data_IF_921490126191
#
_entry.id   IF_921490126191
#
_cell.length_a   1.000
_cell.length_b   1.000
_cell.length_c   1.000
_cell.angle_alpha   90.00
_cell.angle_beta   90.00
_cell.angle_gamma   90.00
#
_symmetry.space_group_name_H-M   'P 1'
#
loop_
_entity.id
_entity.type
_entity.pdbx_description
1 polymer ?
#
# COMPACT_ATOMS: atom_id res chain seq x y z
N UNK A 1 15.62 -22.30 -11.16
CA UNK A 1 14.43 -22.27 -10.49
C UNK A 1 13.86 -20.90 -10.19
N UNK A 2 12.40 -20.44 -10.70
CA UNK A 2 11.56 -19.83 -10.25
C UNK A 2 11.70 -19.01 -9.28
N UNK A 3 11.96 -17.94 -8.68
CA UNK A 3 11.85 -17.56 -7.38
C UNK A 3 10.52 -17.30 -7.11
N UNK A 4 9.98 -18.14 -6.36
CA UNK A 4 8.49 -18.28 -5.87
C UNK A 4 8.50 -17.16 -4.73
N UNK A 5 7.88 -15.86 -5.19
CA UNK A 5 7.42 -14.73 -3.85
C UNK A 5 6.81 -15.01 -3.15
N UNK A 6 7.21 -14.55 -1.49
CA UNK A 6 5.84 -14.82 -0.74
C UNK A 6 4.81 -14.39 -1.19
N UNK A 7 3.34 -14.92 -0.67
CA UNK A 7 2.18 -14.33 -1.36
C UNK A 7 1.71 -13.77 0.13
N UNK A 8 1.00 -12.79 -0.06
CA UNK A 8 -0.13 -11.78 1.00
C UNK A 8 -1.25 -13.31 1.19
N UNK A 9 -1.53 -12.79 2.35
CA UNK A 9 -2.75 -13.72 2.85
C UNK A 9 -3.21 -12.67 3.67
N UNK A 10 -2.78 -11.66 4.15
CA UNK A 10 -3.83 -10.90 5.26
C UNK A 10 -2.94 -9.25 5.06
N UNK A 11 -3.69 -8.40 4.99
CA UNK A 11 -3.19 -7.02 4.79
C UNK A 11 -4.32 -6.09 5.81
N UNK A 12 -3.90 -5.23 6.17
CA UNK A 12 -4.78 -4.45 7.08
C UNK A 12 -4.15 -2.94 6.37
N UNK A 13 -5.03 -2.16 6.52
CA UNK A 13 -4.72 -0.88 6.30
C UNK A 13 -4.47 -0.05 7.63
N UNK A 14 -3.39 0.80 7.69
CA UNK A 14 -3.09 0.90 9.11
C UNK A 14 -2.49 2.30 8.78
N UNK A 15 -3.56 3.13 8.64
CA UNK A 15 -4.13 4.73 8.27
C UNK A 15 -2.73 5.60 7.63
N UNK A 16 -3.15 5.09 6.24
CA UNK A 16 -2.51 5.07 4.61
C UNK A 16 -1.46 4.28 4.43
N UNK A 17 -1.02 3.13 5.79
CA UNK A 17 0.00 2.69 5.35
C UNK A 17 -0.51 1.03 5.21
N UNK A 18 0.04 0.18 4.49
CA UNK A 18 -0.73 -1.01 4.55
C UNK A 18 0.23 -1.76 5.80
N UNK A 19 0.14 -2.98 6.01
CA UNK A 19 0.59 -3.97 7.05
C UNK A 19 -0.24 -5.53 6.21
N UNK A 20 1.05 -6.10 5.48
CA UNK A 20 1.12 -7.23 4.95
C UNK A 20 1.40 -8.45 5.55
N UNK A 21 1.02 -8.94 5.45
CA UNK A 21 0.87 -10.59 6.06
C UNK A 21 1.26 -11.52 5.35
N UNK A 22 2.66 -11.92 4.81
CA UNK A 22 2.54 -13.64 3.77
C UNK A 22 2.81 -14.79 4.41
N UNK A 23 2.56 -15.55 3.31
CA UNK A 23 2.21 -16.73 3.63
C UNK A 23 3.65 -17.54 4.37
N UNK A 24 4.65 -17.01 4.25
CA UNK A 24 6.28 -16.99 4.65
C UNK A 24 6.25 -16.90 6.39
N UNK A 25 4.61 -16.30 6.97
CA UNK A 25 5.13 -15.95 8.57
C UNK A 25 5.12 -14.50 8.62
N UNK A 26 6.06 -13.74 7.66
CA UNK A 26 6.53 -12.44 7.71
C UNK A 26 5.54 -11.53 7.76
N UNK A 27 5.41 -10.58 8.60
CA UNK A 27 4.68 -8.79 8.30
C UNK A 27 5.68 -8.23 7.56
N UNK A 28 4.87 -7.22 7.15
CA UNK A 28 5.76 -6.11 6.35
C UNK A 28 5.16 -5.09 6.06
N UNK A 29 5.68 -3.74 5.82
CA UNK A 29 4.92 -2.76 5.76
C UNK A 29 5.62 -1.74 4.45
N UNK A 30 3.83 -1.19 3.87
CA UNK A 30 4.87 -0.22 2.54
C UNK A 30 3.73 0.83 2.98
N UNK A 31 3.98 1.80 1.89
CA UNK A 31 2.66 3.02 1.80
C UNK A 31 2.26 2.30 0.90
N UNK A 32 0.58 2.99 0.60
CA UNK A 32 0.06 2.63 -0.24
C UNK A 32 0.10 3.96 -1.21
N UNK A 33 -0.70 3.22 -2.72
CA UNK A 33 -0.26 4.16 -3.77
C UNK A 33 -1.26 5.53 -3.43
N UNK A 34 -2.73 5.38 -2.49
CA UNK A 34 -2.96 6.55 -2.19
C UNK A 34 -1.85 7.26 -1.61
N UNK A 35 -1.29 7.18 -0.51
CA UNK A 35 -0.40 8.34 0.39
C UNK A 35 0.19 8.75 -0.94
N UNK A 36 1.58 8.41 -1.53
CA UNK A 36 2.07 8.59 -2.15
C UNK A 36 1.75 9.54 -3.32
N UNK A 37 0.28 9.25 -4.08
CA UNK A 37 -0.44 10.42 -4.29
C UNK A 37 -0.99 11.62 -3.71
N UNK A 38 -1.30 10.82 -2.45
CA UNK A 38 -1.11 12.24 -1.56
C UNK A 38 -0.16 13.25 -1.74
N UNK A 39 0.91 13.06 -1.36
CA UNK A 39 2.35 13.48 -0.88
C UNK A 39 2.55 14.52 -2.24
N UNK A 40 2.34 13.64 -3.28
CA UNK A 40 2.96 13.95 -4.63
C UNK A 40 2.15 15.03 -5.20
N UNK A 41 0.77 14.85 -4.49
CA UNK A 41 0.21 16.04 -5.06
C UNK A 41 0.26 17.69 -4.24
N UNK A 42 1.37 17.40 -3.72
CA UNK A 42 2.17 19.13 -2.98
C UNK A 42 3.20 19.16 -4.05
N UNK A 43 3.86 18.51 -4.82
CA UNK A 43 4.42 18.68 -5.60
C UNK A 43 4.52 19.52 -6.71
N UNK A 44 5.12 20.62 -7.07
CA UNK A 44 4.92 21.45 -8.05
C UNK A 44 4.83 20.89 -9.55
N UNK A 45 5.83 20.14 -9.49
CA UNK A 45 6.15 19.07 -11.04
C UNK A 45 5.44 17.93 -10.75
N UNK A 46 5.53 17.13 -9.89
CA UNK A 46 4.53 15.83 -10.12
C UNK A 46 2.74 15.58 -9.68
N UNK A 47 2.32 17.18 -8.81
CA UNK A 47 1.13 17.08 -8.62
C UNK A 47 -0.23 17.62 -9.80
N UNK A 48 0.55 17.56 -10.84
CA UNK A 48 -0.62 17.86 -11.32
C UNK A 48 -1.41 16.68 -11.83
N UNK A 49 -2.45 17.00 -12.30
CA UNK A 49 -3.49 15.89 -12.11
C UNK A 49 -4.34 15.27 -10.48
N UNK A 50 -3.21 15.61 -9.80
CA UNK A 50 -3.08 14.79 -8.19
C UNK A 50 -3.92 15.45 -7.43
N UNK A 51 -3.92 17.22 -7.66
CA UNK A 51 -4.32 18.21 -6.89
C UNK A 51 -5.82 17.92 -6.25
N UNK A 52 -6.61 17.20 -6.56
CA UNK A 52 -7.87 17.30 -6.25
C UNK A 52 -7.85 16.16 -4.90
N UNK A 53 -6.80 15.46 -4.26
CA UNK A 53 -6.73 14.60 -3.57
C UNK A 53 -6.55 15.44 -2.23
N UNK A 54 -6.06 16.63 -2.05
CA UNK A 54 -5.85 17.82 -1.22
C UNK A 54 -7.13 18.10 -0.60
N UNK A 55 -8.59 18.27 -1.70
CA UNK A 55 -9.73 18.55 -1.06
C UNK A 55 -10.07 17.30 0.14
N UNK A 56 -9.63 16.14 -0.33
CA UNK A 56 -10.07 14.90 0.74
C UNK A 56 -8.95 14.72 2.14
N UNK A 57 -9.54 14.39 3.29
CA UNK A 57 -9.06 13.86 4.01
C UNK A 57 -8.21 12.66 3.71
N UNK A 58 -7.28 12.01 4.11
CA UNK A 58 -6.27 11.22 3.82
C UNK A 58 -7.08 10.05 4.91
N UNK A 59 -7.13 10.39 5.84
CA UNK A 59 -7.96 9.15 6.72
C UNK A 59 -9.10 8.34 6.23
N UNK A 60 -10.03 9.23 5.09
CA UNK A 60 -10.77 8.49 4.34
C UNK A 60 -10.09 7.08 3.37
N UNK A 61 -9.47 7.20 2.85
CA UNK A 61 -8.68 5.96 2.44
C UNK A 61 -8.59 5.20 3.50
N UNK A 62 -8.59 5.18 4.98
CA UNK A 62 -8.05 3.92 5.87
C UNK A 62 -10.28 3.25 5.78
N UNK A 63 -11.34 3.92 5.83
CA UNK A 63 -12.33 3.51 6.28
C UNK A 63 -12.70 3.25 4.44
N UNK A 64 -12.53 3.19 3.70
CA UNK A 64 -13.20 2.37 2.35
C UNK A 64 -12.33 1.59 1.54
N UNK A 65 -10.92 1.05 2.19
CA UNK A 65 -10.14 0.10 1.63
C UNK A 65 -11.09 -1.12 1.30
N UNK A 66 -11.21 -1.65 1.91
CA UNK A 66 -11.91 -3.03 1.38
C UNK A 66 -11.07 -3.94 1.02
N UNK A 67 -10.02 -4.38 1.38
CA UNK A 67 -8.83 -5.10 0.92
C UNK A 67 -9.13 -6.21 0.48
N UNK A 68 -9.10 -6.58 -0.82
CA UNK A 68 -9.21 -8.42 -1.43
C UNK A 68 -7.96 -9.08 -1.98
N UNK A 69 -7.84 -10.30 -1.31
CA UNK A 69 -6.47 -11.00 -2.09
C UNK A 69 -6.87 -11.74 -2.66
N UNK A 70 -6.42 -11.43 -3.70
CA UNK A 70 -6.15 -13.06 -5.03
C UNK A 70 -5.76 -13.81 -4.48
N UNK A 71 -5.93 -14.87 -5.41
CA UNK A 71 -5.28 -16.46 -5.40
C UNK A 71 -3.85 -16.34 -5.88
N UNK A 72 -3.56 -15.60 -6.72
CA UNK A 72 -2.38 -14.86 -6.88
C UNK A 72 -1.18 -14.59 -6.27
N UNK A 73 -2.03 -13.72 -5.39
CA UNK A 73 -1.47 -13.15 -3.97
C UNK A 73 -1.58 -11.73 -4.26
N UNK A 74 -2.12 -10.88 -5.72
CA UNK A 74 -2.33 -9.72 -5.63
C UNK A 74 -3.50 -9.30 -4.88
N UNK A 75 -3.22 -7.77 -4.05
CA UNK A 75 -4.16 -6.98 -3.54
C UNK A 75 -4.94 -6.02 -4.42
N UNK A 76 -5.93 -6.09 -4.19
CA UNK A 76 -7.33 -4.73 -4.54
C UNK A 76 -7.91 -4.32 -3.38
N UNK A 77 -7.64 -2.91 -3.54
CA UNK A 77 -7.76 -1.67 -2.64
C UNK A 77 -9.08 -0.80 -2.77
N UNK A 78 -10.22 -0.55 -2.86
CA UNK A 78 -11.57 0.14 -2.79
C UNK A 78 -11.67 -0.03 -4.21
N UNK A 79 -11.44 -1.46 -4.47
CA UNK A 79 -12.05 -2.00 -5.91
C UNK A 79 -11.55 -1.95 -7.38
N UNK A 80 -10.10 -1.22 -7.48
CA UNK A 80 -9.69 -0.57 -8.48
C UNK A 80 -8.35 -0.53 -8.29
N UNK A 81 -7.54 -0.25 -7.38
CA UNK A 81 -6.57 0.28 -6.95
C UNK A 81 -5.42 -1.53 -6.42
N UNK A 82 -4.49 -1.54 -7.77
CA UNK A 82 -3.78 -3.09 -7.49
C UNK A 82 -2.36 -3.14 -7.29
N UNK A 83 -2.17 -4.00 -6.61
CA UNK A 83 -0.90 -4.52 -5.93
C UNK A 83 -0.15 -5.78 -6.53
N UNK A 84 0.45 -6.19 -7.01
CA UNK A 84 1.45 -6.96 -7.66
C UNK A 84 2.31 -7.73 -6.62
N UNK A 85 2.04 -9.55 -6.35
CA UNK A 85 3.18 -9.81 -5.48
C UNK A 85 4.32 -9.68 -5.35
N UNK A 86 4.93 -8.66 -6.49
CA UNK A 86 6.32 -8.41 -6.72
C UNK A 86 6.41 -6.94 -6.34
N UNK A 87 5.66 -6.15 -6.26
CA UNK A 87 5.42 -5.15 -6.02
C UNK A 87 5.08 -4.99 -4.34
N UNK A 88 4.44 -5.46 -3.91
CA UNK A 88 3.85 -6.24 -2.16
C UNK A 88 5.67 -6.64 -1.84
N UNK A 89 6.18 -7.42 -2.27
CA UNK A 89 7.29 -7.86 -1.71
C UNK A 89 8.35 -7.13 -1.70
N UNK A 90 8.52 -6.53 -2.64
CA UNK A 90 9.81 -5.30 -3.03
C UNK A 90 9.76 -4.64 -2.74
N UNK A 91 8.55 -3.51 -1.98
CA UNK A 91 8.33 -2.26 -2.09
C UNK A 91 8.31 -2.61 -0.38
N UNK A 92 7.87 -3.10 0.40
CA UNK A 92 7.53 -3.29 1.92
C UNK A 92 8.69 -3.32 2.30
N UNK A 93 8.78 -3.19 3.97
CA UNK A 93 9.82 -3.01 4.83
C UNK A 93 9.41 -4.06 6.17
N UNK A 94 10.22 -4.90 6.55
CA UNK A 94 10.36 -5.35 7.76
C UNK A 94 9.55 -4.36 8.82
N UNK A 95 9.77 -3.05 9.19
CA UNK A 95 9.39 -2.18 10.49
C UNK A 95 8.27 -1.72 10.10
N UNK A 96 7.79 -0.69 10.78
CA UNK A 96 6.96 0.06 10.58
C UNK A 96 7.63 1.72 10.33
N UNK A 97 8.13 2.15 11.30
CA UNK A 97 9.22 3.00 11.25
C UNK A 97 10.01 3.43 9.98
N UNK A 98 10.10 2.44 9.30
CA UNK A 98 10.85 2.65 8.01
C UNK A 98 9.73 3.24 6.75
N UNK A 99 8.81 3.23 7.01
CA UNK A 99 7.94 3.77 6.03
C UNK A 99 6.63 4.54 6.80
N UNK A 100 6.46 4.80 7.91
CA UNK A 100 5.66 5.67 8.69
C UNK A 100 6.07 7.53 8.32
N UNK A 101 7.66 7.13 8.92
CA UNK A 101 8.30 8.56 8.97
C UNK A 101 8.41 8.85 10.25
N UNK A 102 8.07 8.64 11.16
CA UNK A 102 8.35 8.30 12.17
C UNK A 102 9.28 7.34 13.08
N UNK A 103 10.36 8.20 13.65
CA UNK A 103 11.41 7.82 14.14
C UNK A 103 11.14 7.55 15.88
#
# INVERSE_FOLDING_TARGET
MARTLPKAVKVWVAANLLAIEFDNGQTRYMRSHFIDQYISAWSLTKGKGKRKLLLVAPTWSWFGANPVIAVDGSLTIFGHDQYTPEELWGNSKSQIYEVSGVH
#
